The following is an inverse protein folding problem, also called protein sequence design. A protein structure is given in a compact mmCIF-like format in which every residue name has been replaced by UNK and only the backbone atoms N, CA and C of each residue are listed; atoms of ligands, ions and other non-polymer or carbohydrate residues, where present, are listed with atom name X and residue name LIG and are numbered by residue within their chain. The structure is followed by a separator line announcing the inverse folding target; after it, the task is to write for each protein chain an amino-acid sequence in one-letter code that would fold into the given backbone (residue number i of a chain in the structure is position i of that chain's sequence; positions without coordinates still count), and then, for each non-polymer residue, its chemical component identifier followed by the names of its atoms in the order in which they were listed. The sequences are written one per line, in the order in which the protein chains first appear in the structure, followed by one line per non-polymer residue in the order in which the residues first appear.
data_IF_893655167944
#
_entry.id   IF_893655167944
#
_cell.length_a   1.000
_cell.length_b   1.000
_cell.length_c   1.000
_cell.angle_alpha   90.00
_cell.angle_beta   90.00
_cell.angle_gamma   90.00
#
_symmetry.space_group_name_H-M   'P 1'
#
loop_
_entity.id
_entity.type
_entity.pdbx_description
1 polymer ?
#
# COMPACT_ATOMS: atom_id res chain seq x y z
N UNK A 1 9.60 -20.55 -9.79
CA UNK A 1 9.23 -20.96 -8.09
C UNK A 1 7.66 -20.75 -8.39
N UNK A 2 6.18 -21.87 -8.47
CA UNK A 2 4.80 -21.81 -8.13
C UNK A 2 4.49 -21.00 -6.85
N UNK A 3 4.17 -19.77 -6.69
CA UNK A 3 3.90 -19.07 -5.25
C UNK A 3 2.88 -19.77 -5.07
N UNK A 4 3.00 -20.49 -3.58
CA UNK A 4 2.09 -21.53 -2.78
C UNK A 4 0.78 -20.64 -2.65
N UNK A 5 0.63 -19.48 -2.73
CA UNK A 5 -0.51 -19.03 -2.52
C UNK A 5 -1.13 -18.59 -3.50
N UNK A 6 -0.67 -18.70 -4.84
CA UNK A 6 -1.60 -18.07 -6.28
C UNK A 6 -2.31 -19.29 -6.56
N UNK A 7 -2.31 -20.74 -7.09
CA UNK A 7 -3.34 -21.54 -6.69
C UNK A 7 -4.71 -21.53 -6.00
N UNK A 8 -4.28 -21.35 -4.86
CA UNK A 8 -5.78 -21.41 -3.67
C UNK A 8 -6.37 -20.40 -3.83
N UNK A 9 -5.67 -18.84 -4.32
CA UNK A 9 -6.58 -17.71 -4.71
C UNK A 9 -7.56 -17.59 -5.97
N UNK A 10 -6.48 -18.17 -6.94
CA UNK A 10 -7.44 -18.36 -8.50
C UNK A 10 -8.47 -19.34 -8.43
N UNK A 11 -8.38 -20.51 -7.46
CA UNK A 11 -9.67 -21.27 -7.15
C UNK A 11 -10.69 -20.65 -6.66
N UNK A 12 -10.34 -20.02 -5.76
CA UNK A 12 -11.52 -19.41 -4.62
C UNK A 12 -11.97 -17.89 -5.11
N UNK A 13 -11.45 -17.28 -5.95
CA UNK A 13 -12.11 -16.30 -6.54
C UNK A 13 -12.20 -16.08 -8.09
N UNK A 14 -13.03 -15.28 -8.84
CA UNK A 14 -13.04 -15.31 -10.38
C UNK A 14 -11.62 -14.27 -10.43
N UNK A 15 -11.39 -14.07 -11.75
CA UNK A 15 -10.78 -12.97 -12.24
C UNK A 15 -11.57 -11.93 -12.63
N UNK A 16 -11.24 -10.24 -12.48
CA UNK A 16 -10.06 -10.09 -12.12
C UNK A 16 -10.05 -10.01 -10.53
N UNK A 17 -10.67 -10.41 -9.90
CA UNK A 17 -10.51 -10.18 -8.38
C UNK A 17 -9.37 -10.76 -7.56
N UNK A 18 -8.61 -12.32 -8.54
CA UNK A 18 -8.09 -13.03 -7.98
C UNK A 18 -6.27 -12.15 -8.41
N UNK A 19 -6.35 -11.89 -9.69
CA UNK A 19 -5.66 -10.87 -10.06
C UNK A 19 -4.97 -9.49 -8.71
N UNK A 20 -6.38 -8.79 -9.06
CA UNK A 20 -6.14 -7.73 -8.21
C UNK A 20 -5.49 -7.84 -6.50
N UNK A 21 -5.94 -9.35 -6.00
CA UNK A 21 -5.55 -9.54 -4.76
C UNK A 21 -4.03 -10.09 -4.82
N UNK A 22 -3.75 -10.69 -5.55
CA UNK A 22 -2.48 -11.34 -5.57
C UNK A 22 -1.44 -10.00 -5.80
N UNK A 23 -1.94 -9.02 -6.89
CA UNK A 23 -1.28 -7.93 -6.84
C UNK A 23 -0.88 -7.04 -5.30
N UNK A 24 -2.14 -6.86 -4.76
CA UNK A 24 -1.80 -5.62 -3.70
C UNK A 24 -1.35 -6.70 -2.72
N UNK A 25 -1.54 -7.94 -2.32
CA UNK A 25 -0.88 -8.58 -1.39
C UNK A 25 0.89 -8.98 -1.59
N UNK A 26 1.03 -9.40 -2.77
CA UNK A 26 1.98 -10.18 -3.01
C UNK A 26 2.87 -9.48 -4.25
N UNK A 27 2.56 -8.46 -5.00
CA UNK A 27 2.55 -7.57 -6.05
C UNK A 27 3.25 -9.09 -7.14
N UNK A 28 2.51 -9.94 -7.55
CA UNK A 28 2.50 -11.20 -8.30
C UNK A 28 1.64 -10.23 -9.56
N UNK A 29 2.20 -10.09 -10.36
CA UNK A 29 1.45 -9.96 -11.96
C UNK A 29 0.32 -10.94 -12.12
N UNK A 30 -0.60 -10.88 -11.64
CA UNK A 30 -1.58 -12.17 -12.30
C UNK A 30 -1.96 -12.20 -13.81
N UNK A 31 -2.77 -12.66 -14.93
CA UNK A 31 -3.52 -12.17 -15.86
C UNK A 31 -4.79 -11.83 -15.70
N UNK A 32 -4.76 -10.14 -15.51
CA UNK A 32 -5.15 -9.37 -15.81
C UNK A 32 -6.22 -9.30 -16.85
N UNK A 33 -7.55 -8.94 -17.17
CA UNK A 33 -8.32 -8.48 -18.38
C UNK A 33 -7.07 -7.32 -18.76
N UNK A 34 -7.19 -6.93 -20.29
CA UNK A 34 -6.45 -5.58 -20.59
C UNK A 34 -7.29 -4.50 -20.50
N UNK A 35 -8.48 -4.71 -20.79
CA UNK A 35 -9.41 -3.58 -20.15
C UNK A 35 -9.56 -3.14 -18.83
N UNK A 36 -9.15 -3.67 -17.98
CA UNK A 36 -8.88 -3.28 -16.33
C UNK A 36 -7.87 -2.92 -16.14
N UNK A 37 -6.77 -3.51 -16.34
CA UNK A 37 -5.56 -3.15 -16.52
C UNK A 37 -5.23 -1.67 -17.35
N UNK A 38 -5.58 -1.39 -18.97
CA UNK A 38 -5.94 0.18 -18.99
C UNK A 38 -6.99 1.24 -17.83
N UNK A 39 -8.29 0.45 -17.77
CA UNK A 39 -8.60 1.40 -16.74
C UNK A 39 -7.66 2.04 -15.57
N UNK A 40 -6.80 1.01 -14.66
CA UNK A 40 -6.08 1.36 -13.72
C UNK A 40 -5.34 2.70 -14.20
N UNK A 41 -4.81 2.21 -15.47
CA UNK A 41 -3.79 3.31 -15.93
C UNK A 41 -4.30 4.81 -16.26
N UNK A 42 -5.58 4.50 -17.03
CA UNK A 42 -6.63 5.60 -16.84
C UNK A 42 -7.12 6.24 -15.32
N UNK A 43 -7.50 5.90 -14.62
CA UNK A 43 -7.47 6.28 -12.94
C UNK A 43 -6.26 6.89 -12.49
N UNK A 44 -5.67 6.13 -12.75
CA UNK A 44 -3.83 6.53 -12.24
C UNK A 44 -3.27 5.77 -11.09
N UNK A 45 -3.95 4.90 -10.64
CA UNK A 45 -4.03 3.87 -9.71
C UNK A 45 -3.64 2.42 -9.95
N UNK A 46 -3.01 1.97 -10.74
CA UNK A 46 -1.98 1.12 -10.93
C UNK A 46 -0.71 0.71 -9.91
N UNK A 47 -0.37 1.92 -8.73
CA UNK A 47 0.06 2.20 -7.52
C UNK A 47 -0.09 1.14 -6.88
N UNK A 48 -1.53 0.91 -6.60
CA UNK A 48 -2.19 -0.22 -5.96
C UNK A 48 -1.81 -1.93 -5.60
N UNK A 49 -1.54 -1.89 -6.99
CA UNK A 49 -1.10 -3.49 -7.71
C UNK A 49 0.45 -3.72 -7.13
N UNK A 50 0.95 -2.60 -6.84
CA UNK A 50 2.72 -2.83 -7.14
C UNK A 50 2.69 -2.62 -5.39
N UNK A 51 3.13 -3.43 -4.94
CA UNK A 51 3.65 -3.64 -3.30
C UNK A 51 4.23 -2.38 -3.03
N UNK A 52 3.42 -1.79 -1.86
CA UNK A 52 3.56 -0.39 -1.19
C UNK A 52 3.48 -0.32 0.05
N UNK A 53 4.05 1.16 0.97
CA UNK A 53 4.21 0.52 2.36
C UNK A 53 3.57 0.38 3.32
N UNK A 54 2.47 0.36 2.52
CA UNK A 54 0.94 -0.13 3.57
C UNK A 54 1.03 -1.32 3.72
N UNK A 55 1.72 -1.93 3.28
CA UNK A 55 2.18 -3.42 3.37
C UNK A 55 2.69 -3.93 4.62
N UNK A 56 3.74 -3.19 4.95
CA UNK A 56 4.85 -3.16 5.63
C UNK A 56 4.08 -2.42 6.75
N UNK A 57 2.94 -1.27 7.04
CA UNK A 57 2.87 -0.82 8.26
C UNK A 57 1.61 -1.98 8.75
N UNK A 58 0.62 -2.60 7.36
CA UNK A 58 -0.33 -3.83 7.90
C UNK A 58 0.09 -4.34 9.25
N UNK A 59 1.55 -5.14 8.57
CA UNK A 59 2.15 -6.10 8.71
C UNK A 59 2.74 -5.95 10.25
N UNK A 60 3.39 -4.82 9.96
CA UNK A 60 3.90 -4.28 11.73
C UNK A 60 3.03 -3.87 12.68
N UNK A 61 1.61 -3.50 12.61
CA UNK A 61 0.54 -2.87 13.25
C UNK A 61 -0.05 -4.53 13.89
N UNK A 62 -0.48 -5.41 12.88
CA UNK A 62 -0.99 -6.73 12.76
C UNK A 62 -0.53 -7.24 13.97
N UNK A 63 1.33 -7.38 13.82
CA UNK A 63 2.31 -8.39 14.46
C UNK A 63 2.27 -7.91 16.31
N UNK A 64 2.60 -6.31 16.03
CA UNK A 64 2.60 -5.59 17.68
C UNK A 64 1.55 -6.31 18.08
N UNK A 65 0.54 -5.70 17.56
CA UNK A 65 -1.04 -6.00 18.17
C UNK A 65 -0.92 -7.56 18.87
N UNK A 66 -1.10 -8.74 18.08
CA UNK A 66 -0.64 -9.92 18.21
C UNK A 66 -0.01 -10.49 19.40
N UNK A 67 1.47 -9.87 19.55
CA UNK A 67 2.36 -10.05 20.38
C UNK A 67 2.10 -9.18 21.22
N UNK A 68 1.44 -8.27 21.88
CA UNK A 68 1.44 -7.43 23.00
C UNK A 68 1.60 -7.98 24.11
N UNK A 69 1.03 -9.26 24.11
CA UNK A 69 0.86 -10.41 25.35
C UNK A 69 2.64 -11.01 25.92
N UNK A 70 3.50 -10.53 25.15
CA UNK A 70 4.93 -11.42 25.03
C UNK A 70 5.91 -9.74 25.11
N UNK A 71 5.32 -8.64 25.75
CA UNK A 71 6.33 -7.46 25.50
C UNK A 71 6.92 -6.85 24.64
N UNK A 72 6.87 -5.72 24.26
CA UNK A 72 7.36 -4.78 23.45
C UNK A 72 8.51 -5.36 22.60
N UNK A 73 9.18 -5.62 23.77
CA UNK A 73 10.74 -5.85 22.95
C UNK A 73 10.86 -7.42 21.82
N UNK A 74 10.34 -8.54 22.63
CA UNK A 74 10.14 -9.53 21.71
C UNK A 74 9.29 -8.97 20.53
N UNK A 75 7.97 -8.82 20.73
CA UNK A 75 7.04 -8.36 19.72
C UNK A 75 7.81 -7.32 18.78
N UNK A 76 8.99 -6.45 18.57
CA UNK A 76 9.58 -5.40 17.79
C UNK A 76 10.74 -6.79 17.52
N UNK A 77 10.82 -7.53 18.11
CA UNK A 77 12.37 -8.32 17.38
C UNK A 77 11.53 -9.50 16.22
N UNK A 78 10.51 -10.27 16.54
CA UNK A 78 9.53 -10.69 15.95
C UNK A 78 9.11 -9.86 14.51
N UNK A 79 8.38 -8.94 15.19
CA UNK A 79 8.41 -8.25 13.64
C UNK A 79 9.22 -7.90 12.70
N UNK A 80 10.34 -7.33 13.31
CA UNK A 80 11.35 -7.38 12.22
C UNK A 80 12.03 -7.92 11.63
N UNK A 81 11.87 -9.43 12.16
CA UNK A 81 12.47 -10.90 11.27
C UNK A 81 11.31 -10.97 10.50
N UNK A 82 9.82 -10.60 10.74
CA UNK A 82 8.54 -10.86 9.33
C UNK A 82 8.71 -10.24 8.29
N UNK A 83 9.21 -8.79 8.67
CA UNK A 83 9.46 -7.62 7.57
C UNK A 83 10.76 -7.96 6.61
N UNK A 84 11.57 -8.29 6.95
CA UNK A 84 12.47 -9.22 6.19
C UNK A 84 11.95 -10.61 5.79
N UNK A 85 11.80 -11.70 6.27
CA UNK A 85 10.83 -12.85 5.51
C UNK A 85 10.04 -12.29 4.29
N UNK A 86 8.78 -11.45 4.81
CA UNK A 86 7.94 -10.94 3.44
C UNK A 86 8.52 -9.99 2.50
N UNK A 87 10.01 -9.17 2.94
CA UNK A 87 10.80 -8.36 1.47
C UNK A 87 11.51 -9.81 0.92
N UNK A 88 12.01 -10.66 1.17
CA UNK A 88 12.83 -12.18 0.58
C UNK A 88 12.02 -12.96 -0.07
N UNK A 89 10.59 -12.66 0.32
CA UNK A 89 9.47 -13.63 0.05
C UNK A 89 8.73 -12.87 -1.47
N UNK A 90 8.04 -11.79 -1.13
CA UNK A 90 7.44 -10.51 -2.20
C UNK A 90 8.65 -10.43 -3.08
N UNK A 91 9.79 -10.10 -2.99
CA UNK A 91 10.79 -9.47 -3.97
C UNK A 91 11.04 -7.60 -3.15
N UNK A 92 12.62 -7.66 -3.27
CA UNK A 92 13.53 -6.01 -2.70
C UNK A 92 12.79 -5.10 -3.40
N UNK A 93 11.44 -4.64 -3.73
CA UNK A 93 11.23 -3.52 -4.55
C UNK A 93 12.02 -2.09 -3.83
N UNK A 94 12.11 -1.19 -4.46
CA UNK A 94 12.60 0.14 -3.66
C UNK A 94 11.63 0.76 -2.76
N UNK A 95 10.14 0.29 -3.19
CA UNK A 95 8.92 1.10 -2.51
C UNK A 95 8.97 0.53 -0.82
N UNK A 96 8.79 -1.46 -1.23
CA UNK A 96 8.96 -1.85 0.20
C UNK A 96 10.58 -1.94 0.80
N UNK A 97 11.55 -1.70 0.34
CA UNK A 97 13.20 -1.63 1.30
C UNK A 97 12.57 -0.46 1.65
N UNK A 98 12.60 0.39 1.34
CA UNK A 98 12.19 2.09 2.13
C UNK A 98 11.00 1.58 3.16
N UNK A 99 10.14 1.17 2.87
CA UNK A 99 9.10 0.82 4.07
C UNK A 99 9.45 -0.01 5.12
N UNK A 100 10.18 -1.25 4.81
CA UNK A 100 10.88 -1.77 5.74
C UNK A 100 11.69 -1.57 6.58
N UNK A 101 12.70 -0.52 5.94
CA UNK A 101 13.45 0.13 6.80
C UNK A 101 13.14 0.89 8.03
N UNK A 102 12.28 1.92 7.21
CA UNK A 102 11.62 2.75 7.88
C UNK A 102 10.80 2.56 9.06
N UNK A 103 9.82 0.68 8.76
CA UNK A 103 9.05 0.36 9.68
C UNK A 103 10.03 -0.32 10.94
N UNK A 104 10.86 -0.57 10.88
CA UNK A 104 12.13 -1.23 11.89
C UNK A 104 12.83 -0.35 12.61
N UNK A 105 13.01 0.98 11.85
CA UNK A 105 13.67 2.10 12.64
C UNK A 105 12.90 2.32 13.29
N UNK A 106 11.15 2.69 13.35
CA UNK A 106 9.73 3.12 14.21
C UNK A 106 10.27 1.74 15.24
N UNK A 107 9.90 0.36 15.11
CA UNK A 107 10.14 -0.11 16.03
C UNK A 107 11.29 -0.44 17.13
N UNK A 108 12.44 0.09 16.66
CA UNK A 108 13.33 0.14 17.42
C UNK A 108 13.21 1.52 18.08
N UNK A 109 12.76 2.51 17.90
CA UNK A 109 12.69 3.59 18.12
C UNK A 109 12.20 3.20 19.36
N UNK A 110 10.50 2.40 19.43
CA UNK A 110 9.81 1.90 20.17
C UNK A 110 10.25 0.78 21.46
N UNK A 111 11.52 0.31 21.06
CA UNK A 111 11.81 -0.31 22.30
C UNK A 111 12.87 0.04 23.32
N UNK A 112 13.72 1.20 22.55
CA UNK A 112 14.73 1.76 23.15
C UNK A 112 13.37 3.62 23.86
N UNK A 113 12.65 3.47 23.87
CA UNK A 113 11.27 4.64 24.56
C UNK A 113 11.57 5.88 23.55
N UNK A 114 12.57 6.13 22.25
CA UNK A 114 12.88 7.42 21.43
C UNK A 114 11.84 7.51 20.30
N UNK A 115 11.97 9.14 20.26
CA UNK A 115 10.82 9.52 19.12
C UNK A 115 11.36 9.12 18.14
N UNK A 116 11.08 8.61 17.04
CA UNK A 116 11.19 8.49 15.86
C UNK A 116 10.44 9.72 14.64
N UNK A 117 11.72 9.88 14.32
CA UNK A 117 11.66 11.04 13.35
C UNK A 117 11.08 10.80 11.80
N UNK A 118 9.98 11.14 10.85
CA UNK A 118 9.81 10.32 9.62
C UNK A 118 11.07 11.39 8.42
N UNK A 119 11.62 12.12 8.88
CA UNK A 119 12.54 12.76 7.70
C UNK A 119 13.36 12.09 7.98
N UNK A 120 13.82 11.57 9.40
CA UNK A 120 15.31 11.28 9.23
C UNK A 120 15.18 9.78 9.03
N UNK A 121 14.23 8.95 9.43
CA UNK A 121 14.05 7.95 8.86
C UNK A 121 14.01 7.37 7.36
N UNK A 122 13.30 8.85 6.75
CA UNK A 122 13.09 8.64 4.67
C UNK A 122 14.52 8.86 4.97
N UNK A 123 15.63 9.85 5.25
CA UNK A 123 17.01 10.08 4.82
C UNK A 123 17.62 8.61 4.91
N UNK A 124 17.75 8.24 5.83
CA UNK A 124 18.41 6.91 6.27
C UNK A 124 18.27 5.60 5.46
N UNK A 125 16.95 5.58 5.43
CA UNK A 125 16.60 4.64 3.80
C UNK A 125 16.78 4.55 2.59
N UNK A 126 16.96 5.97 2.16
CA UNK A 126 17.59 6.67 0.90
C UNK A 126 19.08 6.35 1.21
N UNK A 127 19.74 6.62 2.17
CA UNK A 127 21.52 6.37 2.09
C UNK A 127 21.71 4.78 2.25
N UNK A 128 20.44 4.32 2.70
CA UNK A 128 20.98 2.60 2.64
C UNK A 128 21.20 2.03 1.52
N UNK A 129 19.83 2.36 0.65
CA UNK A 129 19.57 2.16 -0.61
C UNK A 129 20.64 2.01 -1.55
N UNK A 130 21.10 3.01 -1.61
CA UNK A 130 22.01 3.85 -2.54
C UNK A 130 23.35 3.46 -2.31
N UNK A 131 23.83 3.09 -0.83
CA UNK A 131 24.57 2.63 -0.87
C UNK A 131 25.53 1.16 -1.36
N UNK A 132 23.97 0.47 -1.49
CA UNK A 132 24.00 -0.74 -1.80
C UNK A 132 23.96 -0.85 -3.21
N UNK A 133 22.79 0.12 -3.77
CA UNK A 133 23.17 0.43 -5.71
C UNK A 133 22.52 1.83 -5.69
N UNK A 134 23.84 2.50 -6.35
CA UNK A 134 23.76 3.90 -6.40
C UNK A 134 22.57 4.08 -7.77
N UNK A 135 22.53 3.07 -9.06
CA UNK A 135 21.97 3.18 -10.07
C UNK A 135 20.84 3.46 -9.74
N UNK A 136 20.09 2.94 -8.59
CA UNK A 136 18.82 3.07 -8.06
C UNK A 136 18.00 4.83 -7.93
N UNK A 137 18.77 5.55 -7.85
CA UNK A 137 18.48 7.13 -8.84
C UNK A 137 17.91 7.42 -9.13
N UNK A 138 18.48 6.56 -10.35
CA UNK A 138 17.10 6.85 -12.39
C UNK A 138 16.18 5.80 -12.37
N UNK A 139 15.87 5.28 -10.82
CA UNK A 139 14.81 4.03 -10.68
C UNK A 139 13.45 5.09 -10.72
N UNK A 140 12.56 4.67 -11.53
CA UNK A 140 10.95 5.44 -11.24
C UNK A 140 10.14 5.15 -9.76
N UNK A 141 9.83 3.43 -9.62
CA UNK A 141 9.95 3.66 -8.29
C UNK A 141 10.34 4.07 -7.20
N UNK A 142 12.12 4.37 -7.13
CA UNK A 142 12.72 4.95 -5.96
C UNK A 142 11.83 6.22 -6.19
N UNK A 143 12.15 6.81 -7.25
CA UNK A 143 11.85 9.05 -6.94
C UNK A 143 10.31 8.62 -6.95
N UNK A 144 9.69 7.74 -7.17
CA UNK A 144 7.81 7.83 -6.99
C UNK A 144 7.66 8.05 -5.58
N UNK A 145 8.18 6.85 -4.89
CA UNK A 145 8.09 6.42 -3.67
C UNK A 145 8.86 7.01 -2.41
N UNK A 146 9.91 7.82 -3.06
CA UNK A 146 10.77 8.46 -1.93
C UNK A 146 10.02 10.12 -1.91
N UNK A 147 9.61 10.59 -3.05
CA UNK A 147 9.03 12.09 -3.29
C UNK A 147 7.46 12.30 -2.75
N UNK A 148 6.97 10.69 -3.03
CA UNK A 148 5.42 10.53 -2.52
C UNK A 148 5.63 10.92 -0.61
N UNK A 149 6.39 9.63 -0.20
CA UNK A 149 6.93 9.91 1.23
C UNK A 149 7.51 10.93 1.71
N UNK A 150 7.96 11.77 1.05
CA UNK A 150 8.62 13.60 1.39
C UNK A 150 7.55 14.45 1.78
N UNK A 151 6.77 14.61 0.72
CA UNK A 151 5.25 15.28 0.31
C UNK A 151 4.14 15.20 1.38
N UNK A 152 4.09 13.77 1.90
CA UNK A 152 3.68 12.99 2.94
C UNK A 152 3.48 13.96 4.54
N UNK A 153 4.89 13.18 4.77
CA UNK A 153 5.83 14.07 5.52
C UNK A 153 5.96 15.76 5.93
N UNK A 154 6.01 16.27 5.00
CA UNK A 154 6.21 17.37 5.54
C UNK A 154 4.78 18.18 4.79
N UNK A 155 3.25 17.31 4.59
CA UNK A 155 1.88 17.79 4.67
C UNK A 155 1.38 17.27 6.25
N UNK A 156 1.95 16.31 6.66
CA UNK A 156 1.90 15.73 7.83
C UNK A 156 2.37 16.88 8.99
N UNK A 157 1.29 18.03 9.13
CA UNK A 157 1.35 19.00 10.04
C UNK A 157 0.62 18.08 11.29
N UNK A 158 1.06 17.89 12.66
CA UNK A 158 0.72 17.39 13.80
C UNK A 158 -0.92 18.33 14.34
N UNK A 159 -2.30 17.97 13.73
CA UNK A 159 -2.95 18.90 13.88
C UNK A 159 -3.63 18.63 15.44
N UNK A 160 -3.06 19.27 16.63
CA UNK A 160 -4.12 19.22 17.72
C UNK A 160 -4.98 20.17 17.62
N UNK A 161 -6.34 19.53 17.16
CA UNK A 161 -7.58 20.25 17.24
C UNK A 161 -8.37 19.15 18.09
N UNK A 162 -8.99 19.48 19.40
CA UNK A 162 -9.85 18.79 19.87
C UNK A 162 -11.09 18.96 18.59
N UNK A 163 -11.34 17.55 18.81
CA UNK A 163 -12.52 17.36 17.30
C UNK A 163 -13.66 17.07 18.62
N UNK A 164 -14.26 17.77 17.99
CA UNK A 164 -15.84 18.16 18.60
C UNK A 164 -16.54 16.97 18.52
N UNK A 165 -17.21 16.09 19.47
CA UNK A 165 -17.76 14.76 19.39
C UNK A 165 -18.87 14.95 18.38
N UNK A 166 -19.06 15.21 17.15
CA UNK A 166 -19.98 15.09 16.28
C UNK A 166 -19.45 14.37 15.23
N UNK A 167 -20.11 13.08 15.30
CA UNK A 167 -19.16 11.75 14.00
C UNK A 167 -19.50 12.43 12.28
N UNK A 168 -19.60 13.62 12.17
CA UNK A 168 -19.81 14.72 11.20
C UNK A 168 -18.41 15.49 10.77
N UNK A 169 -17.76 15.73 12.23
CA UNK A 169 -16.92 16.64 11.83
C UNK A 169 -15.92 15.97 11.77
N UNK A 170 -15.61 14.55 12.36
CA UNK A 170 -14.58 13.52 12.44
C UNK A 170 -14.67 13.09 10.94
N UNK A 171 -15.60 12.76 10.36
CA UNK A 171 -15.53 12.19 9.01
C UNK A 171 -15.43 13.48 8.09
N UNK A 172 -15.78 14.24 8.35
CA UNK A 172 -15.19 15.65 7.32
C UNK A 172 -13.60 15.92 7.39
N UNK A 173 -13.15 16.28 9.06
CA UNK A 173 -11.79 16.23 8.99
C UNK A 173 -10.75 15.04 8.48
N UNK A 174 -11.13 13.43 8.63
CA UNK A 174 -10.60 12.57 7.87
C UNK A 174 -10.32 12.47 6.14
N UNK A 175 -11.55 13.04 5.93
CA UNK A 175 -11.51 13.21 4.42
C UNK A 175 -11.15 14.60 4.03
N UNK A 176 -10.63 15.43 4.48
CA UNK A 176 -10.03 16.90 4.51
C UNK A 176 -8.26 16.25 4.61
N UNK A 177 -8.14 15.87 5.81
CA UNK A 177 -6.49 15.21 5.80
C UNK A 177 -5.96 13.96 5.10
N UNK A 178 -6.61 13.12 4.40
CA UNK A 178 -6.37 12.44 3.34
C UNK A 178 -6.64 12.48 2.31
N UNK A 179 -7.30 13.68 1.83
CA UNK A 179 -6.94 14.64 0.67
C UNK A 179 -5.98 15.31 0.64
N UNK A 180 -5.65 16.19 1.96
CA UNK A 180 -4.47 16.77 1.51
C UNK A 180 -2.93 16.03 1.59
N UNK A 181 -2.83 14.71 2.39
CA UNK A 181 -2.10 14.10 2.24
C UNK A 181 -1.52 13.58 0.42
N UNK A 182 -2.79 12.98 0.09
CA UNK A 182 -2.84 12.81 -1.28
C UNK A 182 -2.48 13.92 -2.24
N UNK A 183 -3.01 14.86 -2.29
CA UNK A 183 -2.83 15.68 -3.05
C UNK A 183 -1.21 16.28 -2.73
N UNK A 184 -0.72 16.48 -1.73
CA UNK A 184 0.74 16.93 -1.45
C UNK A 184 1.55 15.67 -2.06
N UNK A 185 1.45 14.28 -1.95
CA UNK A 185 2.22 13.08 -2.65
C UNK A 185 2.19 12.85 -3.77
N UNK A 186 0.72 13.52 -4.56
CA UNK A 186 0.83 13.78 -6.01
C UNK A 186 1.64 15.24 -6.29
N UNK A 187 1.88 16.23 -5.80
CA UNK A 187 2.47 17.28 -6.09
C UNK A 187 3.88 17.14 -5.97
N UNK A 188 4.39 16.35 -5.17
CA UNK A 188 5.62 16.32 -5.60
C UNK A 188 5.77 14.40 -6.17
N UNK A 189 4.94 13.65 -6.59
CA UNK A 189 5.78 12.67 -7.71
C UNK A 189 5.18 13.38 -9.21
N UNK A 190 4.39 14.75 -9.39
CA UNK A 190 3.78 15.21 -10.97
C UNK A 190 4.63 15.12 -11.62
N UNK A 191 6.24 15.99 -11.41
CA UNK A 191 6.98 15.84 -12.31
C UNK A 191 7.71 14.77 -12.72
N UNK A 192 8.09 14.04 -12.26
CA UNK A 192 8.71 12.67 -12.57
C UNK A 192 7.66 12.06 -13.19
N UNK A 193 6.18 11.88 -12.76
CA UNK A 193 5.29 11.50 -13.81
C UNK A 193 5.17 12.09 -15.14
N UNK A 194 4.93 13.37 -14.80
CA UNK A 194 4.91 14.29 -16.16
C UNK A 194 6.40 13.81 -16.99
N UNK A 195 7.28 13.74 -16.65
CA UNK A 195 8.53 14.05 -17.50
C UNK A 195 8.96 12.25 -18.43
N UNK A 196 7.96 10.86 -16.91
CA UNK A 196 8.81 9.55 -17.58
C UNK A 196 7.23 8.94 -17.95
N UNK A 197 5.85 9.17 -17.83
CA UNK A 197 4.49 8.73 -18.66
C UNK A 197 4.04 9.45 -19.61
N UNK A 198 4.22 10.83 -19.32
CA UNK A 198 3.86 11.73 -20.49
C UNK A 198 2.10 11.63 -20.03
N UNK A 199 1.60 10.97 -18.90
CA UNK A 199 -0.25 11.37 -18.75
C UNK A 199 -0.14 12.01 -17.36
N UNK A 200 -1.37 12.36 -17.34
CA UNK A 200 -1.45 12.55 -15.72
C UNK A 200 -3.16 12.26 -15.68
N UNK A 201 -3.57 11.32 -14.59
CA UNK A 201 -4.97 11.44 -14.18
C UNK A 201 -5.98 12.35 -13.73
N UNK A 202 -6.24 13.58 -14.01
CA UNK A 202 -7.03 14.54 -13.23
C UNK A 202 -8.21 13.30 -12.40
N UNK A 203 -8.74 12.28 -12.25
CA UNK A 203 -9.42 11.41 -11.87
C UNK A 203 -8.71 10.68 -10.69
N UNK A 204 -7.33 10.74 -10.33
CA UNK A 204 -6.22 10.22 -9.32
C UNK A 204 -6.50 10.31 -8.00
N UNK A 205 -7.09 11.54 -7.44
CA UNK A 205 -6.90 12.38 -6.49
C UNK A 205 -8.24 11.63 -6.09
N UNK A 206 -9.82 11.35 -6.56
CA UNK A 206 -11.05 10.72 -6.35
C UNK A 206 -10.88 9.16 -6.33
N UNK A 207 -9.83 9.15 -7.25
CA UNK A 207 -9.81 7.57 -7.34
C UNK A 207 -9.34 7.13 -6.00
N UNK A 208 -8.17 7.38 -5.51
CA UNK A 208 -7.61 7.07 -4.00
C UNK A 208 -8.35 6.95 -2.98
N UNK A 209 -8.83 8.42 -2.61
CA UNK A 209 -9.96 8.39 -1.61
C UNK A 209 -10.66 7.54 -1.91
N UNK A 210 -11.69 6.95 -2.97
CA UNK A 210 -12.82 6.15 -2.82
C UNK A 210 -11.69 4.28 -2.77
N UNK A 211 -10.92 4.67 -3.27
CA UNK A 211 -10.02 3.05 -2.82
C UNK A 211 -9.59 2.75 -1.84
N UNK A 212 -8.99 3.78 -1.17
CA UNK A 212 -7.91 3.95 0.20
C UNK A 212 -8.02 2.97 1.25
N UNK A 213 -9.77 3.16 1.45
CA UNK A 213 -10.57 2.76 2.75
C UNK A 213 -10.93 1.40 2.89
N UNK A 214 -11.01 0.49 1.14
CA UNK A 214 -11.04 -0.78 1.09
C UNK A 214 -9.91 -1.61 1.35
N UNK A 215 -8.83 -1.04 0.86
CA UNK A 215 -7.29 -1.29 0.81
C UNK A 215 -7.17 -2.16 1.91
N UNK A 216 -6.80 -1.59 3.20
CA UNK A 216 -6.93 -2.16 4.21
C UNK A 216 -7.89 -3.39 4.52
N UNK A 217 -9.13 -3.50 4.47
CA UNK A 217 -9.83 -4.60 4.51
C UNK A 217 -9.36 -5.51 3.89
N UNK A 218 -8.68 -5.51 2.44
CA UNK A 218 -8.69 -6.38 1.70
C UNK A 218 -7.55 -7.01 2.01
N UNK A 219 -6.54 -6.10 2.47
CA UNK A 219 -4.98 -6.76 3.19
C UNK A 219 -5.47 -7.43 4.18
N UNK A 220 -6.00 -7.38 4.99
CA UNK A 220 -6.34 -8.38 6.33
C UNK A 220 -6.74 -9.55 5.85
N UNK A 221 -8.28 -9.08 5.45
CA UNK A 221 -9.17 -10.18 4.95
C UNK A 221 -8.20 -10.99 3.99
N UNK A 222 -7.50 -10.63 2.88
CA UNK A 222 -6.96 -11.23 1.91
C UNK A 222 -5.63 -12.31 2.25
N UNK A 223 -4.79 -11.48 3.06
CA UNK A 223 -4.20 -12.66 3.88
C UNK A 223 -4.64 -13.37 5.08
N UNK A 224 -5.33 -13.31 5.18
CA UNK A 224 -6.29 -14.17 6.05
C UNK A 224 -6.98 -15.56 5.54
N UNK A 225 -7.81 -14.86 4.35
CA UNK A 225 -8.20 -15.87 3.15
C UNK A 225 -7.05 -16.70 2.36
N UNK A 226 -5.58 -15.99 2.47
CA UNK A 226 -4.82 -16.77 1.77
C UNK A 226 -4.22 -17.58 2.67
N UNK A 227 -3.78 -17.50 3.85
CA UNK A 227 -3.00 -18.50 5.03
C UNK A 227 -4.02 -19.43 5.13
N UNK A 228 -5.25 -19.43 5.64
CA UNK A 228 -6.50 -20.49 5.97
C UNK A 228 -6.96 -21.10 4.55
N UNK A 229 -6.37 -20.63 3.04
CA UNK A 229 -6.34 -21.70 2.18
C UNK A 229 -5.31 -22.82 1.57
N UNK A 230 -4.19 -22.38 2.49
CA UNK A 230 -3.33 -22.95 2.48
C UNK A 230 -3.18 -24.48 3.21
N UNK A 231 -4.22 -23.96 4.53
CA UNK A 231 -3.80 -25.15 5.40
C UNK A 231 -5.05 -26.20 4.65
N UNK A 232 -6.28 -25.39 4.53
CA UNK A 232 -7.64 -26.62 4.20
C UNK A 232 -8.16 -25.34 3.03
N UNK A 233 -8.05 -25.95 1.71
CA UNK A 233 -8.82 -24.96 0.75
C UNK A 233 -10.13 -24.95 0.57
N UNK A 234 -11.33 -25.50 1.97
CA UNK A 234 -12.32 -25.08 1.77
C UNK A 234 -13.09 -23.90 2.69
N UNK A 235 -11.64 -24.22 3.94
CA UNK A 235 -11.80 -23.15 4.68
C UNK A 235 -12.03 -21.85 4.52
N UNK A 236 -11.46 -21.78 3.25
CA UNK A 236 -10.71 -20.22 2.27
C UNK A 236 -12.08 -19.57 1.87
N UNK A 237 -13.09 -20.43 1.41
CA UNK A 237 -14.62 -20.19 0.95
C UNK A 237 -14.99 -18.73 1.96
N UNK A 238 -14.88 -19.27 3.26
CA UNK A 238 -15.58 -18.22 3.69
C UNK A 238 -15.20 -17.14 3.49
N UNK A 239 -14.08 -17.05 3.79
CA UNK A 239 -12.98 -15.21 4.47
C UNK A 239 -12.91 -14.92 2.74
N UNK A 240 -12.85 -15.51 1.69
CA UNK A 240 -12.52 -15.11 0.26
C UNK A 240 -14.17 -14.85 -0.08
N UNK A 241 -15.57 -15.05 0.51
CA UNK A 241 -16.76 -14.30 0.09
C UNK A 241 -16.52 -13.03 0.87
N UNK A 242 -15.99 -12.90 1.92
CA UNK A 242 -15.95 -11.32 2.58
C UNK A 242 -14.79 -10.49 1.77
N UNK A 243 -13.08 -10.98 1.49
CA UNK A 243 -12.52 -10.34 0.52
C UNK A 243 -13.20 -10.02 -1.14
N UNK A 244 -14.31 -10.68 -1.17
CA UNK A 244 -15.04 -10.63 -2.51
C UNK A 244 -15.18 -9.19 -2.53
N UNK A 245 -16.32 -9.23 -1.70
CA UNK A 245 -17.22 -7.86 -1.96
C UNK A 245 -15.95 -6.55 -1.96
N UNK A 246 -15.05 -6.31 -0.94
CA UNK A 246 -14.29 -4.68 -1.31
C UNK A 246 -13.50 -4.90 -2.57
N UNK A 247 -13.08 -6.56 -3.25
CA UNK A 247 -12.06 -6.66 -3.99
C UNK A 247 -13.34 -5.89 -5.32
N UNK A 248 -14.54 -6.36 -5.34
CA UNK A 248 -15.59 -6.24 -6.29
C UNK A 248 -15.87 -4.30 -6.80
N UNK A 249 -16.05 -3.56 -5.26
CA UNK A 249 -16.31 -2.74 -4.81
C UNK A 249 -14.63 -1.98 -5.80
N UNK A 250 -13.86 -1.92 -5.34
CA UNK A 250 -12.56 -1.32 -5.99
C UNK A 250 -12.80 -1.36 -7.36
N UNK A 251 -12.52 -2.89 -8.39
CA UNK A 251 -13.11 -2.97 -9.76
C UNK A 251 -13.98 -2.09 -10.15
N UNK A 252 -15.09 -2.28 -9.89
CA UNK A 252 -16.49 -1.27 -10.17
C UNK A 252 -16.24 -0.01 -10.04
N UNK A 253 -15.73 0.77 -8.85
CA UNK A 253 -15.16 1.99 -9.09
C UNK A 253 -14.10 2.53 -10.25
N UNK A 254 -13.14 1.78 -10.40
CA UNK A 254 -12.07 2.09 -11.52
C UNK A 254 -12.81 2.08 -12.72
N UNK A 255 -13.61 1.12 -12.94
CA UNK A 255 -14.12 0.73 -14.51
C UNK A 255 -15.43 1.97 -14.35
N UNK A 256 -15.44 2.52 -13.62
CA UNK A 256 -16.56 3.57 -13.59
C UNK A 256 -15.95 5.12 -13.64
N UNK A 257 -15.22 4.99 -13.11
CA UNK A 257 -14.12 6.40 -12.94
C UNK A 257 -13.71 6.16 -14.33
N UNK A 258 -13.07 4.98 -14.96
CA UNK A 258 -12.35 5.18 -16.43
C UNK A 258 -13.42 5.77 -17.66
N UNK A 259 -14.79 5.38 -17.37
CA UNK A 259 -15.51 5.78 -18.37
C UNK A 259 -15.75 7.73 -18.94
N UNK A 260 -15.90 8.12 -17.41
CA UNK A 260 -15.39 10.05 -17.22
C UNK A 260 -14.61 10.16 -18.14
N UNK A 261 -15.06 11.41 -19.08
CA UNK A 261 -14.36 11.38 -20.15
C UNK A 261 -13.41 12.55 -19.45
N UNK A 262 -12.39 12.67 -20.41
CA UNK A 262 -11.10 13.63 -19.35
C UNK A 262 -10.62 12.95 -18.40
N UNK A 263 -10.82 11.69 -17.67
CA UNK A 263 -10.09 10.59 -16.61
C UNK A 263 -8.64 11.15 -16.80
N UNK A 264 -7.87 10.63 -17.74
CA UNK A 264 -6.92 11.12 -18.15
C UNK A 264 -6.36 12.30 -19.55
N UNK A 265 -5.67 13.19 -19.52
CA UNK A 265 -4.80 13.91 -20.33
C UNK A 265 -3.39 13.12 -20.71
N UNK A 266 -3.45 12.82 -22.23
CA UNK A 266 -2.29 12.01 -22.20
C UNK A 266 -1.56 13.17 -23.44
N UNK A 267 -0.19 13.65 -22.89
CA UNK A 267 0.79 14.54 -23.76
C UNK A 267 1.61 13.72 -24.71
#
# INVERSE_FOLDING_TARGET
MTNPFVAPIQHLLSEPQASLLLGILFGIDGPMPRSFYQSLITTGTLHIIALSGINITILTTLTAKMLTFMGKKASSIITICLIVLFVLFVGASPSIVRASIMGSMNLVAIVFGRQNWGLLSLFLAAMVILLFDFSLVKDVSFQLSFLATLGILLANKPSKRQLQNRLRDQLFYFLKENLRLTLSAQLFTLPVIFLRFGRISLISPVANVLIEWAIQPIMILGFFTSLVSIIWLPLGIVPAWFTWVPLTYIITVIELLARIPFASIRF
#
